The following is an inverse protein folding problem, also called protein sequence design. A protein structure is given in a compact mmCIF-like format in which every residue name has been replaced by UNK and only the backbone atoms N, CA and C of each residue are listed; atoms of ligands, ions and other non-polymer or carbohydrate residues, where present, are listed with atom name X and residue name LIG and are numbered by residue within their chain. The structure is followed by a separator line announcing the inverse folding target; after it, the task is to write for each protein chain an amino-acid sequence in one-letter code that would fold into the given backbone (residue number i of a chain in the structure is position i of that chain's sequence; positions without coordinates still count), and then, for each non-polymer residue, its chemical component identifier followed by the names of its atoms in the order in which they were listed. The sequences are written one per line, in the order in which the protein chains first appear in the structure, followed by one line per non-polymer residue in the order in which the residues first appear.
data_IF_777007449577
#
_entry.id   IF_777007449577
#
_cell.length_a   1.000
_cell.length_b   1.000
_cell.length_c   1.000
_cell.angle_alpha   90.00
_cell.angle_beta   90.00
_cell.angle_gamma   90.00
#
_symmetry.space_group_name_H-M   'P 1'
#
loop_
_entity.id
_entity.type
_entity.pdbx_description
1 polymer ?
#
# COMPACT_ATOMS: atom_id res chain seq x y z
N UNK A 1 -5.31 0.03 -15.30
CA UNK A 1 -6.11 1.23 -14.44
C UNK A 1 -7.44 0.26 -14.54
N UNK A 2 -8.39 -0.07 -13.33
CA UNK A 2 -9.11 -0.10 -12.54
C UNK A 2 -9.54 1.44 -12.85
N UNK A 3 -11.18 1.75 -13.05
CA UNK A 3 -11.75 3.50 -13.48
C UNK A 3 -10.92 4.56 -12.60
N UNK A 4 -10.91 3.96 -10.78
CA UNK A 4 -10.99 4.92 -10.36
C UNK A 4 -10.01 4.80 -9.36
N UNK A 5 -9.06 3.41 -9.42
CA UNK A 5 -7.85 3.06 -8.37
C UNK A 5 -6.93 3.63 -8.91
N UNK A 6 -5.75 4.40 -7.97
CA UNK A 6 -4.53 4.50 -8.29
C UNK A 6 -3.78 3.78 -7.32
N UNK A 7 -2.58 3.39 -8.18
CA UNK A 7 -1.42 2.72 -6.93
C UNK A 7 -0.26 3.37 -7.23
N UNK A 8 0.50 3.82 -5.85
CA UNK A 8 1.81 3.99 -6.40
C UNK A 8 2.42 3.24 -5.59
N UNK A 9 3.81 3.49 -6.60
CA UNK A 9 5.34 2.30 -5.97
C UNK A 9 6.35 3.42 -5.44
N UNK A 10 7.18 3.24 -4.40
CA UNK A 10 8.43 3.43 -4.06
C UNK A 10 8.91 2.97 -3.90
N UNK A 11 10.16 2.95 -4.11
CA UNK A 11 11.78 1.83 -4.40
C UNK A 11 12.87 2.98 -3.90
N UNK A 12 13.47 2.49 -2.50
CA UNK A 12 14.59 3.20 -2.01
C UNK A 12 15.46 2.19 -0.81
N UNK A 13 16.95 2.39 -1.06
CA UNK A 13 17.36 1.38 -0.12
C UNK A 13 17.15 1.43 1.34
N UNK A 14 17.04 2.74 2.17
CA UNK A 14 16.45 2.50 3.05
C UNK A 14 14.54 2.71 3.48
N UNK A 15 14.35 2.55 4.72
CA UNK A 15 12.38 2.47 5.12
C UNK A 15 12.67 3.71 4.63
N UNK A 16 13.74 4.42 5.94
CA UNK A 16 13.47 6.09 5.77
C UNK A 16 13.29 7.16 4.53
N UNK A 17 14.43 6.71 3.49
CA UNK A 17 14.01 6.87 2.53
C UNK A 17 13.15 7.02 1.66
N UNK A 18 12.43 5.54 1.50
CA UNK A 18 11.50 5.60 1.36
C UNK A 18 10.01 6.47 1.98
N UNK A 19 9.94 6.49 2.66
CA UNK A 19 9.13 7.38 3.82
C UNK A 19 8.78 8.72 3.04
N UNK A 20 10.11 9.21 3.35
CA UNK A 20 10.30 10.67 3.24
C UNK A 20 10.18 10.90 1.47
N UNK A 21 10.27 10.31 1.11
CA UNK A 21 9.89 10.09 -0.98
C UNK A 21 8.54 9.98 -0.72
N UNK A 22 7.62 9.19 -0.33
CA UNK A 22 6.38 9.05 -0.33
C UNK A 22 5.72 10.01 0.30
N UNK A 23 6.36 10.55 1.67
CA UNK A 23 5.28 11.79 1.89
C UNK A 23 5.37 13.27 0.82
N UNK A 24 6.71 13.34 0.95
CA UNK A 24 7.01 14.59 -0.59
C UNK A 24 6.02 14.02 -2.10
N UNK A 25 5.83 13.18 -2.05
CA UNK A 25 4.98 13.07 -2.95
C UNK A 25 3.62 12.91 -2.87
N UNK A 26 2.88 12.72 -1.75
CA UNK A 26 1.73 13.02 -1.83
C UNK A 26 1.31 14.18 -0.96
N UNK A 27 2.40 14.91 -1.05
CA UNK A 27 2.35 16.30 -0.29
C UNK A 27 2.11 16.73 -2.00
N UNK A 28 2.69 16.65 -2.75
CA UNK A 28 2.32 17.13 -4.54
C UNK A 28 1.04 16.45 -4.64
N UNK A 29 0.81 15.09 -4.95
CA UNK A 29 -0.22 14.96 -4.83
C UNK A 29 -1.40 15.38 -4.54
N UNK A 30 -1.56 15.76 -2.88
CA UNK A 30 -2.53 16.43 -2.62
C UNK A 30 -2.81 18.17 -3.25
N UNK A 31 -1.91 18.55 -3.70
CA UNK A 31 -2.09 20.08 -4.29
C UNK A 31 -2.34 19.72 -5.84
N UNK A 32 -1.94 18.66 -6.67
CA UNK A 32 -2.39 18.31 -7.73
C UNK A 32 -3.77 17.79 -8.04
N UNK A 33 -4.41 16.81 -6.62
CA UNK A 33 -5.75 16.70 -6.67
C UNK A 33 -6.98 17.87 -6.75
N UNK A 34 -6.29 18.59 -5.83
CA UNK A 34 -7.28 19.65 -5.69
C UNK A 34 -7.11 20.35 -6.86
N UNK A 35 -6.33 20.80 -7.54
CA UNK A 35 -6.36 21.98 -8.18
C UNK A 35 -7.06 21.22 -9.69
N UNK A 36 -7.11 20.05 -9.75
CA UNK A 36 -8.10 19.14 -10.85
C UNK A 36 -9.27 18.74 -10.28
N UNK A 37 -9.86 18.87 -8.85
CA UNK A 37 -11.30 19.24 -8.24
C UNK A 37 -11.55 17.54 -7.71
N UNK A 38 -10.48 16.83 -7.40
CA UNK A 38 -10.09 15.61 -7.32
C UNK A 38 -10.25 15.51 -5.69
N UNK A 39 -10.64 14.07 -5.01
CA UNK A 39 -10.53 13.56 -3.40
C UNK A 39 -9.99 12.70 -3.44
N UNK A 40 -9.24 12.19 -2.71
CA UNK A 40 -8.38 11.20 -2.29
C UNK A 40 -8.68 10.83 -1.17
N UNK A 41 -9.51 9.53 -0.64
CA UNK A 41 -10.00 8.87 0.19
C UNK A 41 -9.15 8.77 1.35
N UNK A 42 -8.53 9.15 2.28
CA UNK A 42 -7.26 8.15 2.79
C UNK A 42 -8.26 7.37 3.71
N UNK A 43 -9.41 7.02 4.35
CA UNK A 43 -9.47 5.72 4.66
C UNK A 43 -9.79 4.81 4.11
N UNK A 44 -9.66 4.84 3.15
CA UNK A 44 -9.67 3.18 1.83
C UNK A 44 -8.44 3.47 1.23
N UNK A 45 -7.70 4.32 1.40
CA UNK A 45 -5.95 4.25 1.13
C UNK A 45 -5.25 3.47 2.50
N UNK A 46 -4.96 2.45 1.69
CA UNK A 46 -4.00 1.56 2.31
C UNK A 46 -2.58 1.45 1.79
N UNK A 47 -1.14 1.27 2.17
CA UNK A 47 -0.26 0.55 1.91
C UNK A 47 0.42 -0.53 2.35
N UNK A 48 1.27 -1.41 1.24
CA UNK A 48 1.88 -2.24 2.30
C UNK A 48 3.96 -1.85 2.16
N UNK A 49 4.53 -2.17 2.89
CA UNK A 49 5.52 -2.37 2.86
C UNK A 49 6.52 -3.84 2.56
N UNK A 50 6.98 -3.31 1.22
CA UNK A 50 7.72 -4.68 1.10
C UNK A 50 9.47 -4.78 1.72
N UNK A 51 9.90 -5.97 2.23
CA UNK A 51 11.50 -6.08 2.27
C UNK A 51 11.90 -7.37 1.93
N UNK A 52 12.90 -7.91 1.61
CA UNK A 52 13.79 -9.12 1.62
C UNK A 52 12.92 -9.59 2.96
N UNK A 53 13.24 -11.28 3.10
CA UNK A 53 12.51 -11.75 3.89
C UNK A 53 13.35 -11.70 5.19
N UNK A 54 14.82 -11.84 4.46
CA UNK A 54 16.16 -12.24 5.50
C UNK A 54 16.56 -10.66 6.12
N UNK A 55 15.69 -9.63 5.87
CA UNK A 55 15.72 -8.11 6.51
C UNK A 55 15.03 -8.26 8.05
N UNK A 56 15.22 -8.44 9.20
CA UNK A 56 15.16 -8.91 10.42
C UNK A 56 14.66 -7.26 11.02
N UNK A 57 13.82 -6.95 11.61
CA UNK A 57 13.42 -5.31 12.07
C UNK A 57 11.73 -5.13 11.79
N UNK A 58 11.11 -4.11 12.72
CA UNK A 58 9.99 -3.61 12.40
C UNK A 58 9.87 -2.78 11.19
N UNK A 59 9.04 -3.12 9.94
CA UNK A 59 9.07 -2.62 8.70
C UNK A 59 8.07 -1.47 8.99
N UNK A 60 8.16 -0.65 10.17
CA UNK A 60 6.82 0.61 10.23
C UNK A 60 7.77 2.08 9.68
N UNK A 61 6.70 2.42 8.58
CA UNK A 61 6.79 3.45 7.40
C UNK A 61 5.92 4.28 8.33
N UNK A 62 5.90 6.08 8.72
CA UNK A 62 4.50 6.82 8.57
C UNK A 62 4.44 7.30 7.34
N UNK A 63 3.12 7.30 6.79
CA UNK A 63 2.51 7.93 5.90
C UNK A 63 1.35 8.74 6.00
N UNK A 64 1.33 10.22 5.94
CA UNK A 64 0.32 11.30 6.27
C UNK A 64 -0.04 11.62 5.28
N UNK A 65 -1.60 11.86 5.02
CA UNK A 65 -1.79 12.49 3.37
C UNK A 65 -2.55 13.72 4.47
N UNK A 66 -2.54 15.08 3.81
CA UNK A 66 -3.80 15.97 4.27
C UNK A 66 -3.92 16.30 6.34
N UNK A 67 -2.86 15.68 6.88
CA UNK A 67 -2.79 15.31 8.41
C UNK A 67 -3.14 14.17 8.86
N UNK A 68 -3.80 13.23 8.38
CA UNK A 68 -4.41 12.18 8.26
C UNK A 68 -3.13 10.77 8.28
N UNK A 69 -2.98 9.82 9.19
CA UNK A 69 -2.67 9.09 8.82
C UNK A 69 -2.68 8.15 7.77
N UNK A 70 -2.26 7.33 6.94
CA UNK A 70 -2.37 6.47 5.87
C UNK A 70 -2.09 5.60 6.67
N UNK A 71 -2.98 4.10 6.31
CA UNK A 71 -3.17 2.83 7.29
C UNK A 71 -2.14 1.33 6.57
N UNK A 72 -1.26 1.21 7.24
CA UNK A 72 -0.43 0.26 6.81
C UNK A 72 -0.74 -0.71 7.30
N UNK A 73 -1.32 -1.66 6.00
CA UNK A 73 -1.31 -3.40 6.19
C UNK A 73 -0.28 -4.41 5.95
N UNK A 74 -0.53 -5.39 5.92
CA UNK A 74 0.13 -6.61 6.12
C UNK A 74 -0.49 -7.39 5.08
N UNK A 75 -1.23 -7.43 4.31
CA UNK A 75 -2.22 -8.44 3.43
C UNK A 75 -2.84 -7.56 3.30
N UNK A 76 -3.25 -7.08 1.03
CA UNK A 76 -4.07 -6.50 0.65
C UNK A 76 -4.55 -7.24 -0.52
N UNK A 77 -5.75 -7.47 -0.76
CA UNK A 77 -6.61 -7.77 -2.45
C UNK A 77 -6.18 -6.64 -3.54
N UNK A 78 -5.56 -6.89 -4.39
CA UNK A 78 -5.27 -6.03 -5.31
C UNK A 78 -5.15 -6.91 -6.92
N UNK A 79 -6.17 -6.42 -7.11
CA UNK A 79 -6.96 -7.12 -8.56
C UNK A 79 -6.83 -8.24 -8.65
N UNK A 80 -8.04 -8.97 -7.68
CA UNK A 80 -7.94 -10.76 -7.35
C UNK A 80 -6.90 -11.14 -6.44
N UNK A 81 -6.03 -10.42 -6.50
CA UNK A 81 -4.23 -11.42 -6.54
C UNK A 81 -4.39 -10.93 -4.35
N UNK A 82 -3.74 -11.81 -4.01
CA UNK A 82 -3.82 -11.20 -2.25
C UNK A 82 -2.17 -10.96 -2.15
N UNK A 83 -1.87 -10.09 -1.60
CA UNK A 83 -0.27 -9.72 -1.54
C UNK A 83 -0.11 -9.73 -0.36
N UNK A 84 1.04 -10.17 0.24
CA UNK A 84 1.78 -9.50 1.62
C UNK A 84 2.71 -8.69 1.94
N UNK A 85 3.59 -8.61 2.72
CA UNK A 85 4.29 -7.87 2.96
C UNK A 85 5.60 -8.83 3.11
N UNK A 86 5.50 -9.80 3.23
CA UNK A 86 6.57 -10.71 3.07
C UNK A 86 6.94 -11.41 1.01
N UNK A 87 5.74 -10.86 0.58
CA UNK A 87 5.71 -11.57 -0.45
C UNK A 87 5.07 -13.31 -0.72
N UNK A 88 4.70 -13.56 0.40
CA UNK A 88 4.56 -14.64 0.31
C UNK A 88 2.93 -15.35 -0.51
N UNK A 89 2.78 -16.23 -1.18
CA UNK A 89 1.81 -16.89 -1.59
C UNK A 89 0.66 -17.62 -1.20
N UNK A 90 1.02 -17.62 0.63
CA UNK A 90 0.25 -18.11 1.58
C UNK A 90 -1.13 -17.64 1.53
N UNK A 91 -1.49 -16.39 1.91
CA UNK A 91 -2.50 -15.76 2.26
C UNK A 91 -3.39 -15.53 0.49
N UNK A 92 -2.86 -15.48 -0.35
CA UNK A 92 -3.68 -15.98 -2.17
C UNK A 92 -3.83 -17.57 -2.01
N UNK A 93 -3.02 -18.39 -1.49
CA UNK A 93 -3.28 -20.11 -1.69
C UNK A 93 -4.56 -20.04 -0.47
N UNK A 94 -4.85 -19.90 0.37
CA UNK A 94 -5.61 -20.08 1.49
C UNK A 94 -6.86 -19.45 1.24
N UNK A 95 -6.69 -18.46 0.58
CA UNK A 95 -8.22 -17.85 -0.03
C UNK A 95 -8.81 -18.60 -0.97
N UNK A 96 -7.52 -18.70 -1.92
CA UNK A 96 -8.30 -20.04 -2.87
C UNK A 96 -8.76 -21.22 -2.39
N UNK A 97 -8.46 -21.77 -2.26
CA UNK A 97 -8.45 -22.95 -1.30
C UNK A 97 -10.11 -23.33 -0.19
N UNK A 98 -9.97 -22.09 0.34
CA UNK A 98 -11.29 -21.49 0.77
C UNK A 98 -12.77 -21.26 -0.41
N UNK A 99 -12.24 -20.94 -1.40
CA UNK A 99 -13.87 -20.61 -2.29
C UNK A 99 -13.71 -21.70 -3.24
N UNK A 100 -12.78 -22.45 -3.09
CA UNK A 100 -12.65 -23.77 -3.67
C UNK A 100 -13.41 -25.04 -3.17
N UNK A 101 -13.50 -24.83 -1.84
CA UNK A 101 -13.84 -25.94 -0.51
C UNK A 101 -15.74 -25.77 -0.52
N UNK A 102 -15.83 -24.51 -1.00
CA UNK A 102 -17.62 -24.00 -0.67
C UNK A 102 -18.36 -24.02 -2.20
N UNK A 103 -17.52 -24.77 -2.82
CA UNK A 103 -18.43 -24.80 -4.30
C UNK A 103 -18.39 -26.35 -4.42
#
# INVERSE_FOLDING_TARGET
MFADDTTLFFSGKTLHSIEQSANFYLQELSSWLQQNKLQLNAQKTKYIVFSPINKNGEKIVHLIYRGQNLEQVRVQKFLGVWFSEDLSWTPHVNHLLSELAKS
#
